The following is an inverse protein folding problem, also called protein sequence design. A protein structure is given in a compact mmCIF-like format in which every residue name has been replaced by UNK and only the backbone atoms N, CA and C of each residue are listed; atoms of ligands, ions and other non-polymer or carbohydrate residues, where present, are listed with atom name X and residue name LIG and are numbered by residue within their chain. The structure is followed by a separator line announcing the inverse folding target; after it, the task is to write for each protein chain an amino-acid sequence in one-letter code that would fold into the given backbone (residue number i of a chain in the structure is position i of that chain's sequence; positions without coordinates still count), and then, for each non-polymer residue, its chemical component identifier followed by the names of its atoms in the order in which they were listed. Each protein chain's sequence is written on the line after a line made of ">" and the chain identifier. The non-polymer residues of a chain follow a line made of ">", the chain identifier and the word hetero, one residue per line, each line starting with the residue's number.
data_IF_461783048186
#
_entry.id   IF_461783048186
#
_cell.length_a   1.000
_cell.length_b   1.000
_cell.length_c   1.000
_cell.angle_alpha   90.00
_cell.angle_beta   90.00
_cell.angle_gamma   90.00
#
_symmetry.space_group_name_H-M   'P 1'
#
loop_
_entity.id
_entity.type
_entity.pdbx_description
1 polymer ?
#
# COMPACT_ATOMS: atom_id res chain seq x y z
N UNK A 1 9.91 12.99 3.80
CA UNK A 1 9.41 11.36 5.38
C UNK A 1 10.20 10.11 4.35
N UNK A 2 11.10 9.78 5.25
CA UNK A 2 11.41 8.36 4.71
C UNK A 2 10.45 7.41 5.28
N UNK A 3 10.71 6.20 4.64
CA UNK A 3 10.18 4.49 5.15
C UNK A 3 10.93 3.96 6.89
N UNK A 4 9.39 3.85 7.47
CA UNK A 4 10.40 3.09 9.02
C UNK A 4 10.91 1.59 8.95
N UNK A 5 10.40 0.97 8.13
CA UNK A 5 10.59 -0.04 8.08
C UNK A 5 11.83 -0.65 6.84
N UNK A 6 12.05 -1.49 6.60
CA UNK A 6 12.97 -1.94 5.75
C UNK A 6 12.09 -3.02 4.46
N UNK A 7 12.20 -2.03 3.34
CA UNK A 7 11.68 -2.57 1.88
C UNK A 7 12.49 -3.13 1.00
N UNK A 8 12.81 -4.25 -0.13
CA UNK A 8 14.07 -4.67 -0.46
C UNK A 8 13.19 -5.02 -2.07
N UNK A 9 12.35 -4.12 -2.18
CA UNK A 9 11.72 -4.23 -3.51
C UNK A 9 11.80 -2.29 -4.48
N UNK A 10 13.04 -2.51 -5.59
CA UNK A 10 13.41 -1.69 -6.29
C UNK A 10 12.57 -0.81 -7.12
N UNK A 11 11.18 -1.59 -7.84
CA UNK A 11 10.03 -1.51 -8.23
C UNK A 11 9.15 -0.24 -7.10
N UNK A 12 9.16 -0.17 -5.93
CA UNK A 12 8.23 -0.09 -4.95
C UNK A 12 8.76 1.65 -4.88
N UNK A 13 7.50 2.16 -4.82
CA UNK A 13 7.59 3.32 -4.52
C UNK A 13 7.25 3.67 -3.38
N UNK A 14 7.99 4.57 -1.90
CA UNK A 14 7.42 4.70 -1.36
C UNK A 14 6.37 5.96 -1.21
N UNK A 15 4.99 6.01 -0.77
CA UNK A 15 4.07 6.91 -1.03
C UNK A 15 3.77 7.96 0.57
N UNK A 16 4.09 6.94 1.31
CA UNK A 16 3.85 7.76 2.77
C UNK A 16 4.13 6.92 3.84
N UNK A 17 3.49 7.39 4.70
CA UNK A 17 2.85 6.44 6.42
C UNK A 17 1.75 6.42 6.41
N UNK A 18 0.52 5.79 7.22
CA UNK A 18 -0.56 5.66 7.62
C UNK A 18 -0.57 4.67 8.89
N UNK A 19 -0.28 5.27 10.39
CA UNK A 19 -0.73 4.57 11.29
C UNK A 19 0.81 3.46 11.31
N UNK A 20 0.72 2.79 11.56
CA UNK A 20 1.75 1.55 11.73
C UNK A 20 2.47 1.74 10.43
N UNK A 21 2.09 1.93 9.27
CA UNK A 21 2.19 1.68 8.02
C UNK A 21 3.00 1.58 7.54
N UNK A 22 4.15 1.77 6.71
CA UNK A 22 4.47 2.32 5.49
C UNK A 22 4.21 1.98 3.79
N UNK A 23 3.56 2.89 3.28
CA UNK A 23 2.77 2.68 1.80
C UNK A 23 3.22 2.87 0.78
N UNK A 24 3.38 1.57 0.16
CA UNK A 24 4.10 1.71 -1.48
C UNK A 24 2.87 1.24 -2.69
N UNK A 25 3.43 2.02 -3.56
CA UNK A 25 2.81 1.34 -4.68
C UNK A 25 4.24 0.60 -5.61
N UNK A 26 3.57 -0.66 -6.28
CA UNK A 26 4.21 -1.54 -7.31
C UNK A 26 3.92 -0.82 -8.84
N UNK A 27 4.07 -0.36 -9.66
CA UNK A 27 3.62 0.25 -10.42
C UNK A 27 4.30 -0.30 -12.04
N UNK A 28 3.60 -0.88 -12.51
CA UNK A 28 4.40 -1.22 -14.25
C UNK A 28 3.70 -0.70 -15.35
N UNK A 29 4.30 -0.23 -15.95
CA UNK A 29 3.77 0.35 -17.73
C UNK A 29 2.69 1.71 -17.61
N UNK A 30 2.83 2.42 -16.36
CA UNK A 30 1.65 3.05 -15.73
C UNK A 30 0.38 2.97 -15.13
N UNK A 31 0.69 1.62 -14.97
CA UNK A 31 -0.08 0.55 -13.92
C UNK A 31 0.10 0.22 -12.99
N UNK A 32 -0.87 0.81 -11.70
CA UNK A 32 -0.94 -0.19 -10.22
C UNK A 32 -1.14 -1.74 -10.77
N UNK A 33 0.07 -2.42 -10.39
CA UNK A 33 0.63 -4.21 -10.21
C UNK A 33 -0.13 -4.44 -9.14
N UNK A 34 0.35 -3.76 -7.00
CA UNK A 34 0.32 -4.01 -6.28
C UNK A 34 0.27 -2.64 -5.37
N UNK A 35 -0.22 -2.79 -4.44
CA UNK A 35 0.17 -2.09 -3.50
C UNK A 35 0.53 -2.62 -1.66
N UNK A 36 1.14 -1.99 -0.93
CA UNK A 36 2.39 -2.62 0.18
C UNK A 36 1.43 -2.00 1.51
N UNK A 37 1.44 -2.55 2.23
CA UNK A 37 1.45 -1.69 3.54
C UNK A 37 2.22 -2.85 4.66
N UNK A 38 3.20 -2.25 4.58
CA UNK A 38 4.23 -2.71 5.69
C UNK A 38 4.35 -1.79 7.06
N UNK A 39 4.53 -3.39 8.04
CA UNK A 39 4.38 -3.06 9.66
C UNK A 39 5.57 -3.88 10.25
N UNK A 40 6.34 -3.73 9.81
CA UNK A 40 7.34 -4.67 10.63
C UNK A 40 8.77 -4.35 9.46
N UNK A 41 9.68 -4.90 10.38
CA UNK A 41 11.18 -5.33 9.54
C UNK A 41 11.49 -6.84 8.78
N UNK A 42 10.41 -7.67 9.50
CA UNK A 42 10.49 -9.07 8.81
C UNK A 42 9.87 -9.59 7.69
N UNK A 43 10.25 -10.57 6.96
CA UNK A 43 9.91 -10.25 6.03
C UNK A 43 8.45 -10.55 5.48
N UNK A 44 7.65 -11.47 6.49
CA UNK A 44 6.65 -11.52 6.89
C UNK A 44 5.34 -10.38 7.23
N UNK A 45 5.89 -9.52 7.81
CA UNK A 45 5.33 -8.06 8.22
C UNK A 45 4.58 -6.80 7.06
N UNK A 46 3.85 -7.33 6.55
CA UNK A 46 3.35 -6.94 5.05
C UNK A 46 1.78 -7.29 4.93
N UNK A 47 1.10 -6.55 4.39
CA UNK A 47 -0.29 -6.75 3.58
C UNK A 47 0.22 -6.23 2.08
N UNK A 48 -0.66 -7.23 0.94
CA UNK A 48 -0.72 -6.36 -0.26
C UNK A 48 -1.50 -6.92 -1.11
N UNK A 49 -1.89 -6.19 -2.05
CA UNK A 49 -2.90 -6.35 -2.96
C UNK A 49 -3.79 -5.56 -3.36
N UNK A 50 -4.23 -5.21 -4.46
CA UNK A 50 -4.76 -3.87 -4.92
C UNK A 50 -6.65 -4.60 -4.93
N UNK A 51 -6.70 -5.88 -4.69
CA UNK A 51 -8.27 -6.45 -5.51
C UNK A 51 -8.48 -5.84 -3.46
N UNK A 52 -7.65 -6.01 -2.53
CA UNK A 52 -8.23 -5.68 -0.99
C UNK A 52 -8.28 -4.72 -0.60
N UNK A 53 -7.25 -3.52 -1.49
CA UNK A 53 -7.85 -2.05 -1.35
C UNK A 53 -9.35 -1.78 -2.05
N UNK A 54 -9.66 -2.49 -3.02
CA UNK A 54 -10.85 -2.34 -4.04
C UNK A 54 -11.79 -2.56 -3.39
N UNK A 55 -11.66 -3.80 -2.40
CA UNK A 55 -12.72 -4.62 -1.62
C UNK A 55 -13.06 -4.06 -0.46
N UNK A 56 -12.32 -2.99 0.05
CA UNK A 56 -12.43 -2.21 1.56
C UNK A 56 -13.27 -1.10 1.04
N UNK A 57 -13.06 -0.34 -0.34
CA UNK A 57 -13.55 0.91 -1.09
C UNK A 57 -14.97 0.37 -1.36
N UNK A 58 -15.80 -0.66 -1.50
CA UNK A 58 -16.60 -1.38 -1.75
C UNK A 58 -17.56 -1.67 -0.57
N UNK A 59 -16.71 -1.61 0.66
CA UNK A 59 -17.37 -1.82 2.27
C UNK A 59 -17.27 -3.03 2.28
N UNK A 60 -16.61 -4.01 1.98
CA UNK A 60 -16.06 -5.37 2.07
C UNK A 60 -14.81 -5.65 3.28
N UNK A 61 -15.16 -6.15 4.20
CA UNK A 61 -14.25 -6.38 5.16
C UNK A 61 -13.86 -4.82 6.16
N UNK A 62 -14.83 -3.97 6.61
CA UNK A 62 -14.50 -2.80 6.94
C UNK A 62 -13.91 -2.77 8.21
N UNK A 63 -13.18 -3.55 9.25
CA UNK A 63 -12.85 -3.60 10.58
C UNK A 63 -11.27 -4.20 9.89
N UNK A 64 -10.81 -4.29 8.79
CA UNK A 64 -9.69 -5.18 8.26
C UNK A 64 -8.78 -3.86 8.19
N UNK A 65 -7.80 -3.84 8.91
CA UNK A 65 -6.32 -2.59 9.16
C UNK A 65 -5.85 -2.92 7.80
N UNK A 66 -5.51 -3.99 7.62
CA UNK A 66 -4.97 -3.95 6.41
C UNK A 66 -5.39 -3.85 5.07
N UNK A 67 -6.47 -3.87 4.95
CA UNK A 67 -7.40 -3.49 3.62
C UNK A 67 -7.46 -1.83 3.97
N UNK A 68 -7.64 -1.45 5.16
CA UNK A 68 -7.68 0.30 4.82
C UNK A 68 -6.20 0.72 4.48
N UNK A 69 -5.27 0.49 5.40
CA UNK A 69 -3.75 0.60 5.25
C UNK A 69 -3.55 0.49 3.16
N UNK A 70 -4.16 -0.64 2.88
CA UNK A 70 -3.84 -0.61 1.23
C UNK A 70 -5.16 0.10 0.75
N UNK A 71 -6.28 0.67 1.01
CA UNK A 71 -6.96 1.70 0.18
C UNK A 71 -6.38 3.11 0.52
N UNK A 72 -5.92 3.31 1.77
CA UNK A 72 -4.98 4.77 1.98
C UNK A 72 -4.10 4.58 0.83
N UNK A 73 -3.18 3.50 1.03
CA UNK A 73 -2.18 3.51 -0.41
C UNK A 73 -2.82 4.01 -1.78
N UNK A 74 -3.88 3.07 -2.16
CA UNK A 74 -4.40 2.91 -3.37
C UNK A 74 -4.77 4.62 -3.89
N UNK A 75 -5.54 5.09 -2.62
CA UNK A 75 -5.50 6.88 -2.70
C UNK A 75 -4.33 8.02 -2.89
N UNK A 76 -3.55 7.43 -2.46
CA UNK A 76 -1.92 7.94 -2.84
C UNK A 76 -1.24 7.37 -4.04
N UNK A 77 -1.30 6.65 -4.23
CA UNK A 77 -0.92 6.34 -5.59
C UNK A 77 -1.42 7.29 -7.15
N UNK A 78 -2.91 7.20 -6.34
CA UNK A 78 -3.69 7.85 -7.53
C UNK A 78 -3.49 9.22 -7.82
N UNK A 79 -3.46 9.93 -6.34
CA UNK A 79 -2.90 11.72 -6.83
C UNK A 79 -1.38 11.70 -6.82
N UNK A 80 -0.87 10.49 -7.06
CA UNK A 80 0.64 10.76 -7.82
C UNK A 80 1.01 10.32 -9.27
N UNK A 81 -0.38 9.29 -9.76
CA UNK A 81 0.15 9.19 -11.27
C UNK A 81 -0.64 9.99 -11.84
N UNK A 82 -1.83 10.58 -11.54
CA UNK A 82 -2.47 11.26 -12.18
C UNK A 82 -3.78 10.48 -13.21
N UNK A 83 -3.96 9.53 -12.28
CA UNK A 83 -5.11 8.77 -12.84
C UNK A 83 -6.16 8.64 -11.81
#
# INVERSE_FOLDING_TARGET
>A
MKPRYLHDCSNCVFLGAYEDYDLYVCARHGKIDTLIARYGNDGGEYASGLDFALAYNEGRFPSSQNCKALSVALTLAERRMEI
#
